data_IF_133473076353
#
_entry.id   IF_133473076353
#
_cell.length_a   1.000
_cell.length_b   1.000
_cell.length_c   1.000
_cell.angle_alpha   90.00
_cell.angle_beta   90.00
_cell.angle_gamma   90.00
#
_symmetry.space_group_name_H-M   'P 1'
#
loop_
_entity.id
_entity.type
_entity.pdbx_description
1 polymer ?
#
# COMPACT_ATOMS: atom_id res chain seq x y z
N UNK A 1 5.17 13.95 37.28
CA UNK A 1 6.00 14.66 35.73
C UNK A 1 6.95 14.02 35.20
N UNK A 2 7.48 12.44 35.28
CA UNK A 2 8.71 11.60 34.58
C UNK A 2 8.05 11.50 33.03
N UNK A 3 6.62 11.24 32.91
CA UNK A 3 6.36 10.60 31.83
C UNK A 3 6.25 11.48 30.35
N UNK A 4 5.69 12.51 30.80
CA UNK A 4 5.90 13.73 29.41
C UNK A 4 6.80 13.52 28.96
N UNK A 5 8.33 13.50 29.75
CA UNK A 5 9.51 14.05 28.84
C UNK A 5 10.00 12.87 27.52
N UNK A 6 9.55 11.73 28.04
CA UNK A 6 9.54 10.51 27.28
C UNK A 6 9.08 10.39 26.04
N UNK A 7 7.86 10.79 26.04
CA UNK A 7 6.71 10.89 24.86
C UNK A 7 7.61 12.25 24.18
N UNK A 8 8.16 13.25 24.74
CA UNK A 8 8.91 14.04 23.51
C UNK A 8 10.02 13.82 23.18
N UNK A 9 10.47 12.68 23.34
CA UNK A 9 12.35 12.13 23.13
C UNK A 9 11.39 11.25 22.03
N UNK A 10 10.72 10.56 22.05
CA UNK A 10 9.91 9.71 21.05
C UNK A 10 9.51 10.47 20.03
N UNK A 11 8.98 11.47 20.05
CA UNK A 11 8.02 12.08 19.03
C UNK A 11 8.62 11.99 18.02
N UNK A 12 10.44 12.95 18.04
CA UNK A 12 10.74 12.74 16.48
C UNK A 12 11.22 11.48 16.02
N UNK A 13 11.57 10.42 16.92
CA UNK A 13 11.50 9.31 16.18
C UNK A 13 10.71 8.54 15.78
N UNK A 14 9.26 8.70 15.84
CA UNK A 14 7.70 7.96 15.99
C UNK A 14 7.66 8.83 14.82
N UNK A 15 7.93 10.47 14.83
CA UNK A 15 7.65 10.90 13.49
C UNK A 15 8.13 10.81 12.10
N UNK A 16 9.36 10.55 12.27
CA UNK A 16 10.46 10.24 11.01
C UNK A 16 9.80 8.85 10.47
N UNK A 17 9.71 7.90 11.61
CA UNK A 17 9.16 6.34 11.40
C UNK A 17 7.75 6.39 10.69
N UNK A 18 6.82 7.25 11.04
CA UNK A 18 5.74 7.15 10.65
C UNK A 18 5.49 7.70 9.07
N UNK A 19 6.61 9.03 8.92
CA UNK A 19 6.55 9.89 7.43
C UNK A 19 6.68 8.83 6.64
N UNK A 20 8.08 7.81 6.90
CA UNK A 20 8.35 6.67 5.93
C UNK A 20 7.62 5.76 5.67
N UNK A 21 6.90 5.21 6.57
CA UNK A 21 6.32 4.32 6.53
C UNK A 21 4.45 4.39 6.26
N UNK A 22 3.74 5.59 6.15
CA UNK A 22 2.82 6.05 5.77
C UNK A 22 2.94 6.90 4.85
N UNK A 23 4.03 7.61 4.04
CA UNK A 23 4.13 8.72 2.95
C UNK A 23 4.30 7.22 1.61
N UNK A 24 5.07 6.24 1.95
CA UNK A 24 4.87 5.29 0.61
C UNK A 24 3.49 4.70 0.72
N UNK A 25 2.98 4.15 1.78
CA UNK A 25 1.13 3.62 1.63
C UNK A 25 0.51 4.70 0.94
N UNK A 26 0.30 6.15 1.44
CA UNK A 26 -0.56 6.86 1.02
C UNK A 26 0.18 7.26 -0.65
N UNK A 27 1.28 7.50 -1.02
CA UNK A 27 1.68 7.14 -2.53
C UNK A 27 1.15 6.26 -3.45
N UNK A 28 1.45 5.01 -2.71
CA UNK A 28 0.62 3.44 -3.48
C UNK A 28 -0.79 3.97 -3.54
N UNK A 29 -1.64 4.01 -2.81
CA UNK A 29 -2.84 4.81 -2.51
C UNK A 29 -3.48 5.56 -3.85
N UNK A 30 -2.55 6.69 -3.99
CA UNK A 30 -2.52 7.74 -5.04
C UNK A 30 -2.36 7.02 -6.28
N UNK A 31 -0.98 6.47 -6.24
CA UNK A 31 -1.00 5.49 -7.59
C UNK A 31 -2.17 4.85 -8.05
N UNK A 32 -2.47 3.96 -7.29
CA UNK A 32 -3.36 2.79 -7.64
C UNK A 32 -4.85 3.66 -8.06
N UNK A 33 -4.84 4.79 -8.19
CA UNK A 33 -6.12 5.90 -8.52
C UNK A 33 -5.29 6.18 -10.16
N UNK A 34 -4.43 6.55 -10.65
CA UNK A 34 -3.80 7.03 -12.02
C UNK A 34 -3.75 5.15 -12.45
N UNK A 35 -3.84 5.44 -13.96
CA UNK A 35 -3.36 3.97 -15.13
C UNK A 35 -1.97 4.59 -15.71
N UNK A 36 -0.91 4.21 -15.83
CA UNK A 36 -0.03 4.25 -16.68
C UNK A 36 -0.05 3.38 -17.91
N UNK A 37 -0.41 4.62 -19.47
CA UNK A 37 -0.84 3.65 -20.42
C UNK A 37 0.07 4.64 -21.46
N UNK A 38 1.66 4.10 -21.87
CA UNK A 38 2.32 4.49 -22.53
C UNK A 38 3.22 5.47 -22.12
N UNK A 39 3.13 5.83 -21.03
CA UNK A 39 3.69 6.39 -20.86
C UNK A 39 3.07 7.76 -19.71
N UNK A 40 2.05 8.09 -20.42
CA UNK A 40 0.98 9.20 -19.61
C UNK A 40 0.37 8.68 -18.58
N UNK A 41 0.18 9.26 -17.84
CA UNK A 41 -0.44 9.00 -16.38
C UNK A 41 -1.71 9.57 -16.58
N UNK A 42 -3.16 9.09 -16.56
CA UNK A 42 -4.71 9.24 -16.61
C UNK A 42 -4.58 8.76 -15.39
N UNK A 43 -5.93 9.80 -14.62
CA UNK A 43 -6.74 9.37 -13.75
C UNK A 43 -7.70 8.66 -13.92
N UNK A 44 -7.87 7.89 -13.59
CA UNK A 44 -9.03 6.69 -13.91
C UNK A 44 -9.92 6.73 -12.66
N UNK A 45 -9.60 6.65 -11.65
CA UNK A 45 -10.10 6.68 -10.41
C UNK A 45 -10.00 4.69 -9.80
N UNK A 46 -11.19 4.67 -9.90
CA UNK A 46 -11.49 2.98 -9.48
C UNK A 46 -11.44 2.14 -10.65
N UNK A 47 -11.61 2.26 -11.63
CA UNK A 47 -11.77 1.32 -12.81
C UNK A 47 -10.53 0.58 -13.28
N UNK A 48 -9.24 0.81 -12.57
CA UNK A 48 -8.32 -0.35 -12.37
C UNK A 48 -8.52 -1.42 -11.44
N UNK A 49 -9.42 -0.72 -10.17
CA UNK A 49 -9.84 -2.02 -9.69
C UNK A 49 -10.97 -3.09 -10.31
N UNK A 50 -11.74 -2.87 -10.45
CA UNK A 50 -12.56 -3.30 -11.98
C UNK A 50 -11.98 -4.37 -12.59
N UNK A 51 -11.07 -3.54 -13.54
CA UNK A 51 -10.49 -4.75 -14.53
C UNK A 51 -9.67 -5.79 -13.56
N UNK A 52 -8.97 -5.59 -12.43
CA UNK A 52 -8.50 -6.65 -11.80
C UNK A 52 -9.26 -7.40 -11.25
N UNK A 53 -10.86 -7.02 -10.88
CA UNK A 53 -12.03 -8.19 -10.06
C UNK A 53 -12.71 -8.73 -11.43
N UNK A 54 -12.02 -8.22 -12.41
CA UNK A 54 -13.18 -9.01 -13.98
C UNK A 54 -11.72 -10.21 -14.17
N UNK A 55 -10.76 -9.92 -14.25
CA UNK A 55 -9.29 -10.76 -14.61
C UNK A 55 -9.50 -12.38 -13.90
N UNK A 56 -10.01 -12.67 -15.02
CA UNK A 56 -9.65 -14.17 -14.05
C UNK A 56 -8.43 -14.95 -13.43
N UNK A 57 -7.31 -14.19 -14.23
CA UNK A 57 -5.41 -14.60 -14.08
C UNK A 57 -5.23 -13.88 -12.65
N UNK A 58 -6.13 -12.48 -12.13
CA UNK A 58 -5.85 -11.91 -10.84
C UNK A 58 -5.92 -12.95 -9.66
N UNK A 59 -7.00 -14.04 -9.63
CA UNK A 59 -7.89 -14.68 -8.78
C UNK A 59 -7.36 -15.70 -8.89
N UNK A 60 -6.77 -16.35 -9.88
CA UNK A 60 -5.91 -17.59 -9.73
C UNK A 60 -4.39 -17.18 -9.05
N UNK A 61 -3.57 -16.06 -9.62
CA UNK A 61 -2.45 -15.56 -9.18
C UNK A 61 -2.92 -15.40 -7.30
N UNK A 62 -3.72 -14.94 -7.12
CA UNK A 62 -4.10 -14.49 -5.36
C UNK A 62 -4.50 -15.75 -4.62
N UNK A 63 -4.74 -17.15 -5.24
CA UNK A 63 -5.04 -18.29 -4.67
C UNK A 63 -3.55 -19.06 -4.83
N UNK A 64 -3.08 -19.04 -5.65
CA UNK A 64 -1.56 -19.27 -5.88
C UNK A 64 -0.46 -18.89 -4.50
N UNK A 65 -0.88 -17.40 -4.56
CA UNK A 65 0.26 -17.02 -3.50
C UNK A 65 -0.40 -17.18 -2.05
N UNK A 66 -1.73 -17.29 -1.89
CA UNK A 66 -2.45 -17.85 -0.45
C UNK A 66 -1.67 -18.80 -0.49
N UNK A 67 -1.82 -20.18 -1.62
CA UNK A 67 -1.91 -21.45 -1.09
C UNK A 67 -0.31 -22.10 -0.88
N UNK A 68 0.89 -20.98 -1.85
CA UNK A 68 2.02 -21.00 -1.33
C UNK A 68 2.43 -20.54 0.54
N UNK A 69 1.55 -19.60 0.70
CA UNK A 69 1.97 -19.06 2.23
C UNK A 69 1.76 -19.94 2.90
N UNK A 70 0.46 -20.31 2.69
CA UNK A 70 -0.45 -21.68 4.13
C UNK A 70 0.38 -22.72 4.18
N UNK A 71 0.96 -23.52 2.77
CA UNK A 71 1.21 -24.85 2.50
C UNK A 71 2.82 -25.14 2.99
N UNK A 72 3.30 -23.82 2.86
CA UNK A 72 4.89 -23.71 2.91
C UNK A 72 5.35 -22.84 3.97
N UNK A 73 4.39 -22.46 4.91
CA UNK A 73 4.72 -22.56 6.35
C UNK A 73 4.98 -23.23 7.35
#
# INVERSE_FOLDING_TARGET
>A
MRRSLSFWMLLPALTILLLFQVYPGLYAIYLALWQRQGGVDHFVGLRNFERLYHNPNTWESLFHSLFFTLVMC
#
